data_IF_183640429504
#
_entry.id   IF_183640429504
#
_cell.length_a   1.000
_cell.length_b   1.000
_cell.length_c   1.000
_cell.angle_alpha   90.00
_cell.angle_beta   90.00
_cell.angle_gamma   90.00
#
_symmetry.space_group_name_H-M   'P 1'
#
loop_
_entity.id
_entity.type
_entity.pdbx_description
1 polymer ?
#
# COMPACT_ATOMS: atom_id res chain seq x y z
N UNK A 1 -2.05 15.28 -6.32
CA UNK A 1 -2.54 14.62 -5.83
C UNK A 1 -3.28 14.03 -6.12
N UNK A 2 -3.63 12.46 -6.48
CA UNK A 2 -4.35 11.63 -6.77
C UNK A 2 -5.73 12.12 -6.28
N UNK A 3 -6.93 11.63 -6.86
CA UNK A 3 -8.27 11.75 -5.98
C UNK A 3 -8.57 10.65 -4.95
N UNK A 4 -8.01 9.17 -4.99
CA UNK A 4 -8.09 8.12 -3.82
C UNK A 4 -7.01 8.98 -2.54
N UNK A 5 -5.71 9.41 -2.67
CA UNK A 5 -5.23 9.86 -1.85
C UNK A 5 -5.92 10.95 -0.74
N UNK A 6 -6.21 11.70 -1.73
CA UNK A 6 -7.06 12.83 -1.49
C UNK A 6 -8.28 12.48 -0.38
N UNK A 7 -8.67 11.16 -0.94
CA UNK A 7 -10.02 10.83 -0.55
C UNK A 7 -9.36 10.13 1.30
N UNK A 8 -9.07 9.38 1.15
CA UNK A 8 -8.07 8.63 2.29
C UNK A 8 -7.43 9.97 3.27
N UNK A 9 -7.03 11.17 2.84
CA UNK A 9 -6.10 11.84 3.85
C UNK A 9 -7.57 12.90 4.30
N UNK A 10 -8.75 12.77 3.49
CA UNK A 10 -9.84 13.55 4.00
C UNK A 10 -10.72 12.89 4.89
N UNK A 11 -10.71 11.82 5.52
CA UNK A 11 -11.08 10.57 5.72
C UNK A 11 -12.38 10.62 4.81
N UNK A 12 -12.70 10.54 4.01
CA UNK A 12 -14.29 10.29 3.61
C UNK A 12 -14.95 8.90 3.69
N UNK A 13 -15.63 9.00 4.06
CA UNK A 13 -17.35 8.34 4.14
C UNK A 13 -17.21 7.15 3.09
N UNK A 14 -16.86 7.69 2.12
CA UNK A 14 -17.08 7.07 0.59
C UNK A 14 -16.09 5.73 0.28
N UNK A 15 -15.22 5.79 1.06
CA UNK A 15 -13.69 4.96 1.11
C UNK A 15 -13.65 4.27 2.24
N UNK A 16 -12.86 3.13 2.20
CA UNK A 16 -12.17 2.46 3.36
C UNK A 16 -11.08 3.35 4.23
N UNK A 17 -11.27 3.50 4.92
CA UNK A 17 -10.50 5.00 5.85
C UNK A 17 -8.88 4.17 6.52
N UNK A 18 -9.34 3.10 6.76
CA UNK A 18 -7.70 2.59 7.61
C UNK A 18 -7.27 3.29 8.96
N UNK A 19 -5.97 3.32 9.75
CA UNK A 19 -6.11 3.94 10.58
C UNK A 19 -5.00 5.12 9.76
N UNK A 20 -5.41 6.32 10.18
CA UNK A 20 -5.13 8.00 9.93
C UNK A 20 -3.53 8.07 9.91
N UNK A 21 -2.90 7.55 10.98
CA UNK A 21 -1.78 8.01 11.51
C UNK A 21 -0.52 7.79 10.22
N UNK A 22 -0.99 5.71 10.11
CA UNK A 22 -0.11 5.46 8.58
C UNK A 22 -0.89 5.91 7.60
N UNK A 23 -1.80 6.35 7.33
CA UNK A 23 -1.94 6.30 5.94
C UNK A 23 -1.83 7.99 5.60
N UNK A 24 -1.06 8.56 6.81
CA UNK A 24 -0.29 9.87 6.54
C UNK A 24 0.80 9.97 6.21
N UNK A 25 1.57 8.52 7.23
CA UNK A 25 2.64 8.23 7.01
C UNK A 25 2.92 7.88 5.88
N UNK A 26 2.21 7.24 5.13
CA UNK A 26 2.37 6.40 3.89
C UNK A 26 2.39 7.31 2.62
N UNK A 27 1.45 8.34 2.66
CA UNK A 27 1.54 9.61 2.16
C UNK A 27 2.97 10.57 2.12
N UNK A 28 2.86 10.77 3.13
CA UNK A 28 4.50 11.58 3.25
C UNK A 28 5.54 10.68 2.37
N UNK A 29 5.70 9.61 2.34
CA UNK A 29 6.69 9.08 1.22
C UNK A 29 6.36 9.46 -0.24
N UNK A 30 7.46 10.44 -1.08
CA UNK A 30 7.01 10.45 -1.88
C UNK A 30 6.96 9.35 -3.21
N UNK A 31 7.96 8.50 -2.98
CA UNK A 31 7.77 7.68 -3.43
C UNK A 31 6.27 6.67 -3.94
N UNK A 32 5.70 6.95 -2.39
CA UNK A 32 4.69 5.87 -2.68
C UNK A 32 3.30 6.42 -3.14
N UNK A 33 3.26 7.74 -3.39
CA UNK A 33 1.70 8.53 -4.05
C UNK A 33 1.51 8.08 -5.58
N UNK A 34 2.10 7.07 -6.01
CA UNK A 34 2.13 6.36 -7.18
C UNK A 34 0.84 5.66 -7.40
N UNK A 35 1.13 5.32 -6.06
CA UNK A 35 0.47 3.78 -6.13
C UNK A 35 -1.04 4.09 -5.28
N UNK A 36 -2.27 3.41 -5.91
CA UNK A 36 -3.71 3.32 -5.04
C UNK A 36 -3.46 3.02 -3.93
N UNK A 37 -4.20 4.06 -2.89
CA UNK A 37 -4.35 3.54 -1.21
C UNK A 37 -5.31 2.27 -1.20
N UNK A 38 -5.58 1.25 -0.41
CA UNK A 38 -6.05 0.33 -0.27
C UNK A 38 -6.06 -0.27 1.42
N UNK A 39 -6.83 0.59 2.19
CA UNK A 39 -6.72 -0.53 3.31
C UNK A 39 -8.11 -1.14 3.46
N UNK A 40 -7.50 -2.24 4.22
CA UNK A 40 -8.77 -3.31 3.89
C UNK A 40 -8.08 -4.44 5.12
N UNK A 41 -9.03 -4.99 6.21
CA UNK A 41 -9.22 -5.62 7.31
C UNK A 41 -7.88 -5.36 8.04
N UNK A 42 -8.06 -3.78 8.66
CA UNK A 42 -6.84 -3.45 9.08
C UNK A 42 -5.32 -3.01 8.72
N UNK A 43 -5.34 -3.73 7.64
CA UNK A 43 -4.21 -3.75 7.12
C UNK A 43 -4.44 -2.45 5.89
N UNK A 44 -2.85 -1.57 5.67
CA UNK A 44 -2.51 -1.28 4.33
C UNK A 44 -2.10 -1.45 3.45
N UNK A 45 -2.63 -1.68 2.06
CA UNK A 45 -1.67 -2.14 0.80
C UNK A 45 -1.82 -1.02 -0.27
N UNK A 46 -0.76 -0.81 -1.19
CA UNK A 46 -0.41 0.10 -2.21
C UNK A 46 -0.52 -0.85 -3.14
N UNK A 47 -1.44 -0.49 -4.13
CA UNK A 47 -2.27 -0.91 -5.60
C UNK A 47 -1.40 -0.40 -6.44
N UNK A 48 -0.83 -1.20 -7.66
CA UNK A 48 -0.17 -1.26 -8.84
C UNK A 48 -1.95 -0.72 -9.58
N UNK A 49 -3.06 -0.86 -9.42
CA UNK A 49 -4.49 -0.87 -10.29
C UNK A 49 -5.45 -0.66 -9.44
N UNK A 50 -6.53 0.23 -9.79
CA UNK A 50 -7.31 0.56 -8.90
C UNK A 50 -8.75 -0.28 -8.70
N UNK A 51 -8.85 -1.56 -9.70
CA UNK A 51 -9.28 -2.28 -9.98
C UNK A 51 -9.19 -3.82 -9.57
N UNK A 52 -10.11 -4.60 -9.45
CA UNK A 52 -9.56 -6.23 -9.62
C UNK A 52 -8.85 -6.36 -10.89
N UNK A 53 -8.51 -7.37 -11.25
CA UNK A 53 -7.79 -8.05 -10.20
C UNK A 53 -6.65 -6.99 -10.26
N UNK A 54 -6.62 -7.00 -8.68
CA UNK A 54 -5.43 -6.42 -8.22
C UNK A 54 -3.55 -6.64 -8.26
N UNK A 55 -3.05 -5.70 -8.14
CA UNK A 55 -1.41 -6.31 -8.15
C UNK A 55 -0.65 -5.30 -7.20
N UNK A 56 0.13 -5.77 -6.20
CA UNK A 56 1.21 -5.10 -5.57
C UNK A 56 2.63 -5.63 -5.80
N UNK A 57 3.40 -4.44 -6.11
CA UNK A 57 4.77 -4.25 -5.97
C UNK A 57 5.78 -4.15 -5.07
N UNK A 58 4.75 -3.39 -3.70
CA UNK A 58 5.29 -3.00 -2.74
C UNK A 58 4.72 -3.84 -1.26
N UNK A 59 6.04 -4.10 -0.42
CA UNK A 59 5.44 -4.41 0.58
C UNK A 59 4.02 -3.90 1.49
N UNK A 60 3.26 -4.73 2.26
CA UNK A 60 1.66 -4.33 2.91
C UNK A 60 2.32 -4.12 4.83
N UNK A 61 1.29 -3.34 4.85
CA UNK A 61 1.60 -2.96 6.45
C UNK A 61 0.32 -3.43 7.16
N UNK A 62 0.87 -4.06 8.17
CA UNK A 62 -0.40 -5.14 8.89
C UNK A 62 -0.06 -4.55 10.05
N UNK A 63 -1.45 -4.47 11.09
CA UNK A 63 -1.51 -4.16 12.36
C UNK A 63 -0.97 -5.26 13.55
N UNK A 64 -0.10 -4.67 14.63
CA UNK A 64 0.19 -5.60 15.80
C UNK A 64 -0.77 -5.31 16.84
N UNK A 65 -1.34 -6.10 18.15
CA UNK A 65 -2.00 -5.91 18.80
C UNK A 65 -1.63 -5.03 19.59
N UNK A 66 -0.66 -4.83 19.88
CA UNK A 66 0.26 -3.93 20.89
C UNK A 66 -0.27 -1.62 19.94
N UNK A 67 -1.00 -2.32 18.59
CA UNK A 67 -0.99 -0.92 17.89
C UNK A 67 0.29 -0.74 17.36
N UNK A 68 1.02 -1.28 16.71
CA UNK A 68 2.09 -1.03 16.23
C UNK A 68 2.44 -1.99 14.25
N UNK A 69 2.90 -1.53 13.92
CA UNK A 69 3.17 -2.24 12.48
C UNK A 69 4.37 -3.49 11.93
N UNK A 70 3.50 -4.13 11.44
CA UNK A 70 4.68 -5.10 10.98
C UNK A 70 4.23 -4.86 9.09
N UNK A 71 5.64 -5.21 8.35
CA UNK A 71 5.87 -4.45 7.29
C UNK A 71 5.92 -6.27 6.56
N UNK A 72 5.27 -6.77 5.49
CA UNK A 72 5.04 -8.09 5.08
C UNK A 72 5.26 -7.71 3.40
N UNK A 73 6.15 -8.89 2.71
CA UNK A 73 5.86 -8.76 1.37
C UNK A 73 4.73 -8.76 0.65
N UNK A 74 4.44 -9.13 -0.61
CA UNK A 74 3.18 -8.79 -1.36
C UNK A 74 2.63 -10.55 -0.84
N UNK A 75 1.62 -10.67 -0.77
CA UNK A 75 0.93 -12.37 -1.13
C UNK A 75 1.21 -12.45 -2.43
N UNK A 76 1.87 -13.81 -2.57
CA UNK A 76 1.89 -14.44 -4.10
C UNK A 76 1.42 -15.89 -3.79
N UNK A 77 0.82 -16.72 -4.94
CA UNK A 77 0.13 -17.93 -4.54
C UNK A 77 1.05 -19.04 -4.93
N UNK A 78 2.69 -18.46 -4.84
CA UNK A 78 3.90 -19.73 -5.39
C UNK A 78 4.68 -19.09 -3.90
N UNK A 79 4.71 -17.98 -3.06
CA UNK A 79 5.52 -17.29 -1.93
C UNK A 79 4.51 -17.40 -0.79
N UNK A 80 4.77 -17.76 0.38
CA UNK A 80 4.08 -17.03 1.83
C UNK A 80 4.75 -16.23 2.18
N UNK A 81 3.98 -15.27 2.66
CA UNK A 81 4.25 -13.86 2.89
C UNK A 81 5.30 -14.12 3.92
N UNK A 82 6.55 -13.00 4.02
CA UNK A 82 7.42 -12.82 4.58
C UNK A 82 7.48 -11.62 5.23
N UNK A 83 7.87 -11.52 7.22
CA UNK A 83 7.96 -10.33 7.53
C UNK A 83 9.39 -9.82 7.24
N UNK A 84 9.23 -8.35 7.06
CA UNK A 84 10.05 -7.46 6.40
C UNK A 84 10.78 -6.46 7.91
N UNK A 85 10.04 -6.39 8.73
CA UNK A 85 9.58 -5.27 10.21
C UNK A 85 9.06 -5.64 10.95
N UNK A 86 8.91 -5.73 12.06
CA UNK A 86 7.84 -5.87 13.22
C UNK A 86 7.93 -4.70 14.41
N UNK A 87 6.80 -4.84 14.97
CA UNK A 87 6.57 -3.89 15.39
C UNK A 87 7.16 -2.20 15.58
N UNK A 88 6.96 -1.87 14.32
CA UNK A 88 7.11 -0.84 14.00
C UNK A 88 6.22 0.66 14.25
N UNK A 89 6.60 1.84 14.46
CA UNK A 89 5.95 3.23 14.22
C UNK A 89 4.99 2.99 12.59
N UNK A 90 4.06 3.66 12.54
CA UNK A 90 3.81 4.20 11.45
C UNK A 90 4.70 5.08 10.31
N UNK A 91 5.96 5.49 10.69
CA UNK A 91 6.79 6.16 10.39
C UNK A 91 7.89 5.61 9.70
N UNK A 92 8.18 4.41 10.39
CA UNK A 92 9.13 3.47 10.29
C UNK A 92 8.87 2.56 9.33
N UNK A 93 7.09 1.98 9.04
CA UNK A 93 6.68 1.01 8.42
C UNK A 93 6.37 1.80 7.16
N UNK A 94 6.04 2.83 6.73
CA UNK A 94 5.94 3.90 5.62
C UNK A 94 7.48 3.86 4.88
N UNK A 95 8.19 4.29 5.53
CA UNK A 95 10.20 4.24 5.03
C UNK A 95 10.47 3.08 4.74
N UNK A 96 10.02 1.93 5.85
CA UNK A 96 10.24 0.44 4.68
C UNK A 96 9.42 0.17 3.85
N UNK A 97 8.40 0.24 3.82
CA UNK A 97 8.33 0.23 2.33
C UNK A 97 8.14 0.90 1.30
N UNK A 98 8.76 2.37 1.28
CA UNK A 98 9.37 3.16 0.43
C UNK A 98 11.11 2.01 0.30
N UNK A 99 11.52 2.10 0.59
CA UNK A 99 12.92 1.39 0.60
C UNK A 99 12.52 0.25 0.27
N UNK A 100 11.51 -0.08 -0.38
CA UNK A 100 11.14 -1.52 -0.87
C UNK A 100 10.39 -1.06 -2.68
N UNK A 101 10.48 -0.35 -3.41
CA UNK A 101 9.52 0.47 -4.07
C UNK A 101 10.80 0.00 -5.40
N UNK A 102 10.36 -0.81 -6.31
CA UNK A 102 11.14 -1.26 -7.37
C UNK A 102 11.33 -0.54 -8.27
N UNK A 103 12.37 -0.85 -8.61
CA UNK A 103 13.06 0.78 -9.83
C UNK A 103 12.01 0.69 -11.12
N UNK A 104 11.43 1.63 -11.57
CA UNK A 104 10.48 1.82 -12.55
C UNK A 104 9.00 1.74 -12.06
N UNK A 105 8.46 1.55 -11.03
CA UNK A 105 7.12 1.30 -10.27
C UNK A 105 6.69 2.53 -11.06
N UNK A 106 5.12 2.76 -11.83
CA UNK A 106 4.82 3.89 -12.32
C UNK A 106 3.42 4.24 -11.17
N UNK A 107 2.69 5.65 -12.02
CA UNK A 107 1.14 5.54 -11.24
C UNK A 107 0.08 4.29 -11.30
N UNK A 108 -0.49 4.08 -10.51
CA UNK A 108 -1.58 3.04 -10.67
C UNK A 108 -2.47 2.92 -11.90
N UNK A 109 -2.36 1.73 -12.62
CA UNK A 109 -3.74 2.09 -13.45
C UNK A 109 -4.98 1.72 -12.85
N UNK A 110 -5.70 2.71 -13.84
CA UNK A 110 -7.46 2.72 -13.48
C UNK A 110 -7.87 1.05 -14.27
N UNK A 111 -8.05 1.07 -13.53
CA UNK A 111 -9.07 -0.99 -13.41
C UNK A 111 -8.47 -1.55 -13.04
N UNK A 112 -8.02 -3.36 -13.47
CA UNK A 112 -7.58 -3.86 -13.11
C UNK A 112 -6.33 -4.10 -13.92
N UNK A 113 -5.74 -4.75 -13.05
CA UNK A 113 -3.97 -5.13 -13.88
C UNK A 113 -4.38 -6.22 -15.02
N UNK A 114 -3.13 -5.81 -16.03
CA UNK A 114 -2.82 -6.19 -17.09
C UNK A 114 -2.71 -7.82 -17.16
N UNK A 115 -3.93 -8.78 -17.62
CA UNK A 115 -3.51 -9.70 -17.42
C UNK A 115 -2.20 -10.81 -18.81
N UNK A 116 -1.69 -10.04 -19.35
CA UNK A 116 -0.60 -10.60 -20.12
C UNK A 116 0.70 -9.83 -19.71
N UNK A 117 1.09 -8.92 -18.46
CA UNK A 117 2.05 -8.40 -18.02
C UNK A 117 2.69 -7.22 -18.99
N UNK A 118 1.99 -7.19 -19.85
CA UNK A 118 2.00 -5.80 -20.75
C UNK A 118 2.63 -3.93 -20.10
N UNK A 119 3.44 -3.62 -19.59
CA UNK A 119 3.72 -2.27 -19.86
C UNK A 119 3.69 -1.99 -21.21
N UNK A 120 3.14 -1.59 -21.83
CA UNK A 120 3.47 -0.87 -22.71
C UNK A 120 4.18 0.37 -22.63
#
# INVERSE_FOLDING_TARGET
MSTAWRLTLERSPLIRLGDAELAEALYAQPALRVFFPWPSHGQFSLLSSTADPFHEEVPRVVPTVDGLWNVVTPYSRQTSQRLLGSGLSAREAAALVAAHVPAGSGPAIEGGWPADGGLA
#
